data_IF_015462424213
#
_entry.id   IF_015462424213
#
_cell.length_a   1.000
_cell.length_b   1.000
_cell.length_c   1.000
_cell.angle_alpha   90.00
_cell.angle_beta   90.00
_cell.angle_gamma   90.00
#
_symmetry.space_group_name_H-M   'P 1'
#
loop_
_entity.id
_entity.type
_entity.pdbx_description
1 polymer ?
#
# COMPACT_ATOMS: atom_id res chain seq x y z
N UNK A 1 19.08 0.36 4.79
CA UNK A 1 18.88 1.17 3.13
C UNK A 1 18.52 2.54 3.27
N UNK A 2 18.66 4.15 2.95
CA UNK A 2 17.66 4.83 3.64
C UNK A 2 16.59 4.99 2.78
N UNK A 3 15.77 5.41 3.46
CA UNK A 3 14.42 5.29 2.93
C UNK A 3 14.17 6.91 2.21
N UNK A 4 14.56 6.76 0.59
CA UNK A 4 14.26 7.65 -0.46
C UNK A 4 13.24 8.76 -0.23
N UNK A 5 12.92 9.66 -0.01
CA UNK A 5 11.95 10.97 -0.21
C UNK A 5 11.22 9.97 -1.83
N UNK A 6 11.97 9.59 -2.99
CA UNK A 6 10.88 9.36 -4.06
C UNK A 6 10.08 8.17 -3.56
N UNK A 7 11.27 6.82 -3.11
CA UNK A 7 9.94 6.03 -3.08
C UNK A 7 9.41 6.08 -1.45
N UNK A 8 9.70 6.87 -0.91
CA UNK A 8 8.20 7.36 0.10
C UNK A 8 6.67 7.55 -0.69
N UNK A 9 7.24 8.22 -1.48
CA UNK A 9 6.22 9.02 -2.40
C UNK A 9 5.50 7.82 -3.56
N UNK A 10 6.08 6.92 -3.89
CA UNK A 10 6.02 5.77 -4.81
C UNK A 10 4.89 4.88 -3.58
N UNK A 11 5.17 4.78 -2.45
CA UNK A 11 4.37 3.92 -1.54
C UNK A 11 2.92 4.83 -1.45
N UNK A 12 3.37 6.26 -0.92
CA UNK A 12 1.92 7.08 -0.01
C UNK A 12 1.02 7.48 -1.58
N UNK A 13 1.53 8.04 -2.90
CA UNK A 13 0.98 8.23 -3.95
C UNK A 13 -0.46 7.31 -4.93
N UNK A 14 -0.22 5.98 -4.45
CA UNK A 14 -1.35 5.43 -4.92
C UNK A 14 -2.52 5.10 -3.85
N UNK A 15 -1.92 5.46 -2.57
CA UNK A 15 -2.53 5.55 -1.10
C UNK A 15 -3.65 7.09 -1.45
N UNK A 16 -3.35 7.77 -2.12
CA UNK A 16 -3.95 9.72 -1.51
C UNK A 16 -4.27 9.63 -2.92
N UNK A 17 -3.79 8.95 -3.75
CA UNK A 17 -4.68 9.68 -5.06
C UNK A 17 -5.19 8.12 -5.63
N UNK A 18 -6.06 7.38 -5.35
CA UNK A 18 -6.84 6.40 -5.78
C UNK A 18 -7.69 6.79 -7.01
N UNK A 19 -7.25 6.20 -7.91
CA UNK A 19 -8.19 6.70 -8.96
C UNK A 19 -9.45 6.68 -9.22
N UNK A 20 -10.00 5.64 -8.21
CA UNK A 20 -11.29 4.78 -8.77
C UNK A 20 -12.10 5.92 -7.68
N UNK A 21 -11.32 6.01 -6.47
CA UNK A 21 -12.16 6.50 -5.71
C UNK A 21 -12.09 8.05 -6.15
N UNK A 22 -11.22 8.65 -6.55
CA UNK A 22 -11.36 9.91 -7.23
C UNK A 22 -12.81 10.11 -8.40
N UNK A 23 -13.07 9.53 -9.17
CA UNK A 23 -13.94 8.89 -10.07
C UNK A 23 -14.99 8.78 -9.24
N UNK A 24 -15.42 8.11 -7.89
CA UNK A 24 -16.06 7.78 -7.11
C UNK A 24 -16.66 9.49 -6.43
N UNK A 25 -15.93 10.10 -6.46
CA UNK A 25 -15.94 11.46 -5.50
C UNK A 25 -16.63 12.58 -6.36
N UNK A 26 -15.99 12.58 -7.80
CA UNK A 26 -16.15 13.34 -8.97
C UNK A 26 -17.71 12.90 -9.27
N UNK A 27 -18.35 11.60 -9.31
CA UNK A 27 -19.66 11.54 -9.83
C UNK A 27 -20.77 12.07 -8.50
N UNK A 28 -20.21 11.79 -7.27
CA UNK A 28 -20.61 12.24 -6.60
C UNK A 28 -21.24 14.20 -6.33
N UNK A 29 -20.22 14.52 -6.40
CA UNK A 29 -20.30 16.02 -6.81
C UNK A 29 -21.02 16.58 -7.84
N UNK A 30 -20.72 16.00 -8.88
CA UNK A 30 -21.89 15.99 -9.97
C UNK A 30 -23.56 15.55 -9.88
N UNK A 31 -23.37 14.59 -8.65
CA UNK A 31 -25.12 14.23 -8.53
C UNK A 31 -25.90 15.65 -7.45
N UNK A 32 -24.54 15.95 -6.51
CA UNK A 32 -24.94 17.08 -5.58
C UNK A 32 -25.08 18.32 -6.77
N UNK A 33 -24.44 19.06 -7.55
CA UNK A 33 -24.83 19.22 -8.50
C UNK A 33 -25.96 19.73 -9.05
N UNK A 34 -26.75 18.33 -8.98
CA UNK A 34 -27.51 18.37 -9.86
C UNK A 34 -28.92 17.61 -9.41
N UNK A 35 -28.75 18.31 -7.92
CA UNK A 35 -30.00 17.73 -7.01
C UNK A 35 -30.15 16.60 -6.93
N UNK A 36 -29.37 15.42 -7.10
CA UNK A 36 -29.78 13.98 -7.15
C UNK A 36 -29.52 13.54 -5.46
N UNK A 37 -28.26 14.29 -4.82
CA UNK A 37 -28.18 13.73 -3.34
C UNK A 37 -27.65 14.99 -3.17
N UNK A 38 -27.95 14.62 -1.65
CA UNK A 38 -28.06 16.04 -0.41
C UNK A 38 -26.51 16.17 -0.41
N UNK A 39 -26.01 17.67 -0.46
CA UNK A 39 -24.78 18.19 0.25
C UNK A 39 -24.29 17.58 1.58
N UNK A 40 -25.21 17.16 2.04
CA UNK A 40 -24.87 16.28 3.36
C UNK A 40 -23.83 15.08 3.43
N UNK A 41 -24.96 14.06 2.42
CA UNK A 41 -24.32 12.98 1.87
C UNK A 41 -22.94 12.90 0.93
N UNK A 42 -22.27 13.76 0.39
CA UNK A 42 -21.35 14.17 -0.36
C UNK A 42 -20.29 14.21 0.93
N UNK A 43 -20.68 15.42 1.66
CA UNK A 43 -19.72 16.01 3.22
C UNK A 43 -19.14 14.62 4.09
N UNK A 44 -19.89 13.63 4.02
CA UNK A 44 -20.00 12.25 4.49
C UNK A 44 -19.26 11.20 3.91
N UNK A 45 -18.92 11.20 2.47
CA UNK A 45 -18.21 10.69 2.03
C UNK A 45 -17.18 11.19 1.50
N UNK A 46 -16.71 12.43 1.35
CA UNK A 46 -15.75 13.12 1.92
C UNK A 46 -14.92 12.74 2.84
N UNK A 47 -15.62 12.43 4.04
CA UNK A 47 -15.07 12.33 5.22
C UNK A 47 -14.64 10.54 5.57
N UNK A 48 -15.63 9.98 4.96
CA UNK A 48 -15.31 8.45 5.44
C UNK A 48 -14.12 7.87 4.07
N UNK A 49 -14.00 8.78 3.08
CA UNK A 49 -12.53 8.76 2.04
C UNK A 49 -11.41 9.37 3.19
N UNK A 50 -10.97 10.21 3.69
CA UNK A 50 -10.18 10.86 4.16
C UNK A 50 -9.79 9.69 5.55
N UNK A 51 -10.88 9.19 6.46
CA UNK A 51 -10.22 8.30 7.15
C UNK A 51 -10.14 7.04 6.96
N UNK A 52 -10.37 6.50 5.63
CA UNK A 52 -9.66 5.16 5.04
C UNK A 52 -8.28 5.43 4.24
N UNK A 53 -8.28 6.27 3.87
CA UNK A 53 -6.93 6.92 3.92
C UNK A 53 -5.95 7.34 4.78
N UNK A 54 -6.49 7.92 5.57
CA UNK A 54 -5.24 7.57 6.95
C UNK A 54 -5.30 6.66 7.21
N UNK A 55 -6.29 5.40 7.78
CA UNK A 55 -5.91 4.32 7.99
C UNK A 55 -5.10 3.31 7.11
N UNK A 56 -5.08 3.51 5.88
CA UNK A 56 -4.04 3.06 5.02
C UNK A 56 -2.82 3.40 5.04
N UNK A 57 -2.43 4.58 5.47
CA UNK A 57 -1.63 5.40 5.96
C UNK A 57 -0.96 4.70 6.36
N UNK A 58 -1.43 4.75 8.07
CA UNK A 58 -1.00 4.33 9.30
C UNK A 58 -0.75 3.03 8.94
N UNK A 59 -1.19 2.22 8.50
CA UNK A 59 -0.75 0.72 8.25
C UNK A 59 -0.05 0.44 7.98
N UNK A 60 0.46 1.30 6.53
CA UNK A 60 2.02 1.39 5.66
C UNK A 60 3.23 1.75 6.39
N UNK A 61 2.75 2.73 7.45
CA UNK A 61 3.70 3.29 8.11
C UNK A 61 3.86 2.72 8.98
N UNK A 62 3.21 1.92 9.88
CA UNK A 62 3.71 1.12 11.14
C UNK A 62 4.23 -0.50 10.21
N UNK A 63 4.16 -1.23 9.08
CA UNK A 63 5.04 -1.96 7.87
C UNK A 63 6.53 -1.70 8.02
N UNK A 64 6.58 -0.29 7.17
CA UNK A 64 7.57 -0.04 7.28
C UNK A 64 8.44 -0.18 8.41
N UNK A 65 7.99 0.55 9.47
CA UNK A 65 8.83 0.92 11.09
C UNK A 65 9.26 -0.25 11.06
N UNK A 66 8.46 -1.73 11.36
CA UNK A 66 8.45 -2.92 11.80
C UNK A 66 9.38 -3.10 11.15
N UNK A 67 9.64 -3.49 9.73
CA UNK A 67 10.84 -3.78 8.35
C UNK A 67 12.04 -3.57 8.86
N UNK A 68 11.67 -1.87 8.78
CA UNK A 68 13.35 -1.75 9.20
C UNK A 68 13.68 -2.14 10.62
N UNK A 69 13.19 -2.34 11.82
CA UNK A 69 13.58 -2.91 12.87
C UNK A 69 14.01 -4.25 12.42
N UNK A 70 13.28 -5.10 11.94
CA UNK A 70 13.60 -6.34 11.66
C UNK A 70 14.93 -6.67 11.05
N UNK A 71 15.52 -5.33 9.90
CA UNK A 71 16.32 -5.52 8.87
C UNK A 71 17.53 -4.88 10.15
N UNK A 72 17.52 -4.11 11.35
CA UNK A 72 18.58 -3.91 11.78
C UNK A 72 18.47 -4.95 12.73
N UNK A 73 17.70 -6.04 13.38
CA UNK A 73 17.89 -7.18 13.87
C UNK A 73 19.06 -8.00 13.13
N UNK A 74 18.33 -8.81 11.80
CA UNK A 74 18.90 -9.11 10.80
C UNK A 74 20.18 -8.99 10.53
N UNK A 75 20.74 -7.88 10.30
CA UNK A 75 21.87 -7.10 9.87
C UNK A 75 23.24 -7.24 11.41
N UNK A 76 22.36 -6.90 12.90
CA UNK A 76 23.21 -7.31 14.30
C UNK A 76 23.25 -8.75 13.78
N UNK A 77 22.70 -9.58 13.73
CA UNK A 77 22.54 -10.89 13.97
C UNK A 77 23.94 -11.60 12.70
N UNK A 78 24.09 -11.17 11.40
CA UNK A 78 24.56 -11.45 10.24
C UNK A 78 25.96 -10.90 10.48
N UNK A 79 26.49 -10.21 11.63
CA UNK A 79 27.32 -9.15 11.81
C UNK A 79 28.65 -9.73 12.10
N UNK A 80 29.85 -10.14 10.90
CA UNK A 80 30.66 -10.57 10.74
C UNK A 80 31.23 -11.87 10.02
N UNK A 81 29.90 -12.88 9.99
CA UNK A 81 29.83 -13.78 9.03
C UNK A 81 29.08 -13.53 7.52
N UNK A 82 30.08 -13.70 6.97
CA UNK A 82 29.81 -13.08 5.13
C UNK A 82 28.79 -14.43 5.16
N UNK A 83 29.19 -15.67 5.11
CA UNK A 83 27.95 -16.98 4.79
C UNK A 83 26.76 -16.52 5.10
N UNK A 84 26.48 -16.39 6.45
CA UNK A 84 25.77 -16.18 7.32
C UNK A 84 24.37 -15.27 6.30
N UNK A 85 25.37 -13.79 6.08
CA UNK A 85 24.91 -12.97 5.28
C UNK A 85 24.37 -13.18 4.05
N UNK A 86 25.00 -14.02 3.43
CA UNK A 86 24.83 -14.87 2.00
C UNK A 86 23.49 -15.24 1.60
N UNK A 87 23.75 -16.68 2.86
CA UNK A 87 22.60 -16.95 3.17
C UNK A 87 21.07 -16.44 3.05
N UNK A 88 21.16 -15.26 3.93
CA UNK A 88 19.69 -14.39 4.10
C UNK A 88 19.37 -14.00 2.96
N UNK A 89 20.44 -13.49 2.18
CA UNK A 89 20.33 -12.87 1.00
C UNK A 89 19.58 -13.73 -0.11
N UNK A 90 19.68 -14.84 0.19
CA UNK A 90 19.50 -15.99 -0.76
C UNK A 90 18.25 -16.25 -0.17
N UNK A 91 17.26 -16.31 0.65
CA UNK A 91 16.39 -16.88 1.18
C UNK A 91 15.22 -15.67 1.32
N UNK A 92 15.97 -14.19 1.55
CA UNK A 92 15.23 -13.04 0.96
C UNK A 92 14.35 -12.99 -0.63
N UNK A 93 15.65 -13.41 -1.68
CA UNK A 93 15.51 -13.33 -2.81
C UNK A 93 14.04 -14.95 -2.80
N UNK A 94 14.45 -15.63 -2.39
CA UNK A 94 13.31 -16.71 -2.89
C UNK A 94 12.49 -16.09 -2.43
N UNK A 95 11.59 -15.71 -1.10
CA UNK A 95 10.63 -14.94 -0.86
C UNK A 95 10.04 -13.78 -1.49
N UNK A 96 10.99 -13.32 -2.19
CA UNK A 96 10.20 -12.36 -3.33
C UNK A 96 9.71 -13.10 -4.64
N UNK A 97 10.73 -14.21 -5.10
CA UNK A 97 9.54 -14.86 -6.11
C UNK A 97 8.36 -15.77 -6.22
N UNK A 98 8.76 -15.99 -4.73
CA UNK A 98 7.20 -16.48 -3.96
C UNK A 98 6.36 -15.41 -4.10
N UNK A 99 6.43 -14.13 -3.79
CA UNK A 99 5.88 -12.98 -3.42
C UNK A 99 4.67 -12.65 -4.95
N UNK A 100 6.19 -12.77 -5.75
CA UNK A 100 5.68 -12.20 -7.26
C UNK A 100 4.80 -13.42 -7.71
N UNK A 101 4.85 -14.71 -7.32
CA UNK A 101 4.03 -16.19 -7.92
C UNK A 101 2.48 -15.70 -7.33
N UNK A 102 2.90 -15.40 -6.09
CA UNK A 102 1.64 -15.46 -5.70
C UNK A 102 0.32 -13.94 -6.11
N UNK A 103 1.50 -12.65 -6.68
CA UNK A 103 0.71 -11.79 -6.89
C UNK A 103 0.33 -12.08 -8.46
N UNK A 104 1.09 -13.06 -9.14
CA UNK A 104 0.18 -13.16 -10.81
C UNK A 104 -0.45 -14.28 -10.08
N UNK A 105 -1.23 -15.33 -9.60
CA UNK A 105 -2.04 -15.96 -8.92
C UNK A 105 -3.34 -14.66 -8.60
N UNK A 106 -2.71 -14.29 -7.71
CA UNK A 106 -4.03 -13.15 -7.30
C UNK A 106 -4.58 -12.38 -8.01
N UNK A 107 -3.84 -11.11 -8.80
CA UNK A 107 -4.47 -10.86 -9.88
C UNK A 107 -4.91 -11.60 -11.36
N UNK A 108 -4.60 -12.92 -11.48
CA UNK A 108 -5.55 -14.05 -12.48
C UNK A 108 -7.00 -14.05 -12.07
N UNK A 109 -6.93 -14.10 -10.57
CA UNK A 109 -8.25 -14.45 -9.65
C UNK A 109 -8.68 -13.30 -9.37
N UNK A 110 -8.63 -12.12 -9.27
CA UNK A 110 -9.54 -10.87 -9.29
C UNK A 110 -9.71 -10.48 -11.07
N UNK A 111 -9.15 -10.74 -11.80
CA UNK A 111 -9.84 -10.87 -13.51
C UNK A 111 -10.40 -11.80 -14.02
N UNK A 112 -11.12 -13.02 -13.02
CA UNK A 112 -12.17 -14.26 -13.32
C UNK A 112 -13.29 -13.85 -12.23
N UNK A 113 -13.36 -13.13 -11.73
CA UNK A 113 -14.70 -12.61 -10.79
C UNK A 113 -15.46 -11.71 -11.67
N UNK A 114 -16.69 -12.49 -12.19
CA UNK A 114 -17.69 -11.92 -13.16
C UNK A 114 -18.06 -10.69 -11.99
N UNK A 115 -18.38 -9.55 -12.83
CA UNK A 115 -19.19 -9.09 -11.77
C UNK A 115 -20.67 -8.97 -12.15
#
# INVERSE_FOLDING_TARGET
MEMDKKKLMDLIEPILFNEKELLDLKDLITDVGTNKIEPRQLRKAIIDNRVKVMKQLIDTFFFQVKREISQQEINNFTKGNSQLKTEVEEKDRFLEQIAERIQAIYAKALKNIPY
#
